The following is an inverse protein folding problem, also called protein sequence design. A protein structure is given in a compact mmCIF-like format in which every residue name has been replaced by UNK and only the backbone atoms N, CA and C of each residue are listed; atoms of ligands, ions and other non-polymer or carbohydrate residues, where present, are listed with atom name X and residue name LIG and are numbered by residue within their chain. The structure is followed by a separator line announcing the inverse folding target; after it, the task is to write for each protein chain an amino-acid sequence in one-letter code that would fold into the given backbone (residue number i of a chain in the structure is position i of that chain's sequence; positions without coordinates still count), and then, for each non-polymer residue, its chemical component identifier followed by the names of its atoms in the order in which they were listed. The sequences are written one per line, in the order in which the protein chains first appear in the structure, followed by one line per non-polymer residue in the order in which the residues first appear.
data_IF_739201877286
#
_entry.id   IF_739201877286
#
_cell.length_a   1.000
_cell.length_b   1.000
_cell.length_c   1.000
_cell.angle_alpha   90.00
_cell.angle_beta   90.00
_cell.angle_gamma   90.00
#
_symmetry.space_group_name_H-M   'P 1'
#
loop_
_entity.id
_entity.type
_entity.pdbx_description
1 polymer ?
#
# COMPACT_ATOMS: atom_id res chain seq x y z
N UNK A 1 -1.42 -12.56 34.68
CA UNK A 1 -1.41 -11.44 34.64
C UNK A 1 -2.03 -11.01 33.17
N UNK A 2 -3.06 -10.18 32.93
CA UNK A 2 -3.62 -9.74 31.55
C UNK A 2 -2.18 -9.02 30.73
N UNK A 3 -2.19 -9.99 29.42
CA UNK A 3 -0.92 -9.83 28.61
C UNK A 3 -0.71 -8.09 27.66
N UNK A 4 0.83 -7.80 27.69
CA UNK A 4 0.84 -6.25 27.47
C UNK A 4 0.58 -6.02 25.92
N UNK A 5 -0.19 -6.66 25.78
CA UNK A 5 -0.36 -6.30 23.99
C UNK A 5 -1.80 -7.80 23.77
N UNK A 6 -2.80 -6.95 23.52
CA UNK A 6 -4.42 -7.30 23.25
C UNK A 6 -4.74 -7.20 21.81
N UNK A 7 -4.85 -8.16 20.97
CA UNK A 7 -5.42 -7.86 19.59
C UNK A 7 -6.65 -8.40 19.19
N UNK A 8 -7.61 -7.58 18.70
CA UNK A 8 -8.71 -8.33 18.20
C UNK A 8 -8.97 -7.49 16.88
N UNK A 9 -9.98 -7.90 16.02
CA UNK A 9 -10.38 -7.35 15.04
C UNK A 9 -11.56 -5.85 15.04
N UNK A 10 -11.50 -5.10 14.14
CA UNK A 10 -12.54 -3.49 14.51
C UNK A 10 -14.15 -4.36 13.83
N UNK A 11 -13.66 -5.38 12.71
CA UNK A 11 -15.14 -5.60 12.58
C UNK A 11 -14.86 -6.99 12.18
N UNK A 12 -15.47 -8.36 12.79
CA UNK A 12 -15.13 -9.56 12.65
C UNK A 12 -16.02 -10.32 11.76
N UNK A 13 -16.75 -9.81 10.74
CA UNK A 13 -17.06 -10.25 9.56
C UNK A 13 -16.40 -9.93 8.80
N UNK A 14 -15.51 -9.01 8.37
CA UNK A 14 -14.70 -8.42 7.62
C UNK A 14 -13.40 -9.29 7.15
N UNK A 15 -13.25 -10.36 8.55
CA UNK A 15 -11.76 -10.58 8.22
C UNK A 15 -11.51 -11.76 9.28
N UNK A 16 -10.25 -12.52 9.51
CA UNK A 16 -10.18 -13.65 10.76
C UNK A 16 -9.12 -12.72 11.21
N UNK A 17 -8.97 -13.58 12.79
CA UNK A 17 -7.59 -12.99 13.37
C UNK A 17 -6.62 -13.80 13.20
N UNK A 18 -5.56 -13.47 12.55
CA UNK A 18 -4.39 -14.45 11.81
C UNK A 18 -3.30 -13.71 12.39
N UNK A 19 -3.60 -13.82 13.88
CA UNK A 19 -2.15 -13.14 14.84
C UNK A 19 -1.43 -14.77 15.21
N UNK A 20 0.10 -14.73 14.61
CA UNK A 20 0.82 -15.52 15.48
C UNK A 20 1.24 -15.36 16.73
N UNK A 21 0.99 -15.47 18.00
CA UNK A 21 0.62 -15.40 19.22
C UNK A 21 2.08 -16.02 20.03
N UNK A 22 3.67 -15.63 19.45
CA UNK A 22 4.29 -16.50 19.74
C UNK A 22 5.03 -16.95 21.19
N UNK A 23 4.48 -15.08 21.79
CA UNK A 23 4.40 -14.93 23.34
C UNK A 23 3.78 -13.92 23.80
N UNK A 24 3.54 -13.63 25.10
CA UNK A 24 3.45 -12.41 25.61
C UNK A 24 4.17 -11.10 25.14
N UNK A 25 5.13 -11.40 24.94
CA UNK A 25 6.15 -9.72 24.34
C UNK A 25 6.28 -9.97 22.86
N UNK A 26 5.53 -10.74 22.40
CA UNK A 26 5.71 -10.07 20.30
C UNK A 26 4.44 -11.30 20.00
N UNK A 27 4.14 -10.44 19.04
CA UNK A 27 3.22 -10.64 18.26
C UNK A 27 3.14 -10.42 16.66
N UNK A 28 2.57 -11.45 16.12
CA UNK A 28 2.69 -11.00 14.32
C UNK A 28 1.42 -10.73 13.75
N UNK A 29 1.26 -10.12 13.45
CA UNK A 29 -0.21 -9.92 12.29
C UNK A 29 -0.13 -10.27 11.20
N UNK A 30 -0.64 -10.98 10.76
CA UNK A 30 -0.79 -11.23 9.23
C UNK A 30 -1.86 -10.67 8.61
N UNK A 31 -2.26 -10.41 7.00
CA UNK A 31 -3.53 -9.68 6.59
C UNK A 31 -4.13 -10.49 6.88
N UNK A 32 -5.38 -10.12 7.72
CA UNK A 32 -6.80 -10.45 8.15
C UNK A 32 -7.88 -11.19 7.57
N UNK A 33 -7.61 -10.82 5.94
CA UNK A 33 -8.59 -10.96 4.90
C UNK A 33 -8.08 -11.74 3.98
N UNK A 34 -9.48 -12.27 3.22
CA UNK A 34 -9.46 -13.05 1.73
C UNK A 34 -8.49 -12.22 1.03
N UNK A 35 -7.35 -12.39 0.58
CA UNK A 35 -6.72 -11.98 -0.60
C UNK A 35 -7.61 -11.56 -1.99
N UNK A 36 -8.88 -12.29 -2.12
CA UNK A 36 -9.71 -12.47 -3.28
C UNK A 36 -10.81 -11.12 -3.06
N UNK A 37 -10.94 -10.54 -1.79
CA UNK A 37 -11.43 -9.26 -1.46
C UNK A 37 -11.48 -7.84 -1.32
N UNK A 38 -11.59 -6.81 -2.10
CA UNK A 38 -11.35 -5.31 -1.36
C UNK A 38 -11.77 -4.98 -0.54
N UNK A 39 -12.68 -5.89 0.30
CA UNK A 39 -13.44 -5.86 1.91
C UNK A 39 -12.30 -6.14 2.35
N UNK A 40 -11.66 -5.64 3.58
CA UNK A 40 -11.02 -5.94 4.87
C UNK A 40 -11.41 -5.23 6.26
N UNK A 41 -11.06 -5.19 6.88
CA UNK A 41 -10.79 -4.97 8.70
C UNK A 41 -9.00 -5.06 9.13
N UNK A 42 -8.82 -3.43 9.56
CA UNK A 42 -7.92 -3.06 10.40
C UNK A 42 -8.07 -4.20 11.84
N UNK A 43 -6.72 -4.47 12.46
CA UNK A 43 -6.77 -4.84 13.84
C UNK A 43 -6.98 -3.71 14.95
N UNK A 44 -7.42 -4.00 16.19
CA UNK A 44 -7.23 -3.20 17.09
C UNK A 44 -6.54 -3.67 17.98
N UNK A 45 -5.65 -2.89 18.20
CA UNK A 45 -4.67 -2.79 18.95
C UNK A 45 -4.29 -2.40 20.42
N UNK A 46 -4.62 -2.88 21.95
CA UNK A 46 -4.29 -2.16 23.07
C UNK A 46 -2.99 -2.70 23.25
N UNK A 47 -2.24 -1.52 24.00
CA UNK A 47 -1.19 -1.65 24.54
C UNK A 47 -1.49 -1.20 25.77
N UNK A 48 -0.70 -1.86 27.30
CA UNK A 48 -0.58 -1.47 28.09
C UNK A 48 0.86 -0.17 27.79
N UNK A 49 1.19 -0.01 29.33
CA UNK A 49 2.41 0.67 29.53
C UNK A 49 3.56 0.19 29.08
N UNK A 50 4.53 1.03 28.32
CA UNK A 50 5.67 0.20 28.11
C UNK A 50 6.11 0.50 26.67
N UNK A 51 6.96 0.17 26.35
CA UNK A 51 7.89 0.88 25.22
C UNK A 51 8.02 -0.65 24.13
N UNK A 52 7.16 0.07 22.91
CA UNK A 52 7.13 -1.16 22.39
C UNK A 52 7.93 -1.15 20.71
N UNK A 53 8.92 -1.66 20.10
CA UNK A 53 9.27 -2.11 19.16
C UNK A 53 8.12 -2.35 17.99
N UNK A 54 7.66 -1.74 17.44
CA UNK A 54 7.09 -1.92 15.79
C UNK A 54 7.91 -1.91 14.45
N UNK A 55 7.38 -2.61 13.78
CA UNK A 55 7.81 -3.15 12.59
C UNK A 55 6.60 -3.63 11.30
N UNK A 56 6.73 -2.30 10.22
CA UNK A 56 5.64 -2.34 9.58
C UNK A 56 6.10 -3.28 7.84
N UNK A 57 5.74 -3.82 7.34
CA UNK A 57 5.75 -4.34 5.65
C UNK A 57 5.02 -3.63 5.38
N UNK A 58 5.31 -3.26 3.60
CA UNK A 58 3.99 -2.69 3.27
C UNK A 58 4.03 -4.13 1.90
N UNK A 59 2.55 -4.09 1.44
CA UNK A 59 2.51 -5.48 0.40
C UNK A 59 3.20 -5.67 -0.97
N UNK A 60 3.51 -6.30 -1.16
CA UNK A 60 3.87 -6.29 -2.85
C UNK A 60 2.79 -6.12 -3.85
N UNK A 61 3.27 -5.60 -5.12
CA UNK A 61 2.48 -5.58 -6.19
C UNK A 61 1.58 -6.98 -6.69
N UNK A 62 0.99 -6.49 -7.86
CA UNK A 62 0.96 -8.07 -8.48
C UNK A 62 1.78 -7.71 -9.71
N UNK A 63 2.26 -9.15 -9.99
CA UNK A 63 3.31 -9.77 -10.84
C UNK A 63 2.64 -9.95 -11.96
N UNK A 64 3.14 -10.24 -13.44
CA UNK A 64 2.85 -10.89 -14.56
C UNK A 64 3.16 -12.27 -14.56
N UNK A 65 3.29 -12.98 -15.55
CA UNK A 65 3.86 -14.42 -15.70
C UNK A 65 3.54 -15.31 -14.03
N UNK A 66 3.16 -14.86 -13.50
CA UNK A 66 3.18 -15.83 -11.86
C UNK A 66 4.44 -15.61 -11.31
N UNK A 67 5.80 -14.80 -11.90
CA UNK A 67 6.50 -14.93 -11.36
C UNK A 67 6.71 -13.69 -10.03
N UNK A 68 6.81 -13.54 -9.05
CA UNK A 68 6.47 -12.80 -7.91
C UNK A 68 8.26 -11.67 -8.10
N UNK A 69 9.28 -12.13 -8.52
CA UNK A 69 10.56 -11.32 -8.61
C UNK A 69 10.23 -9.83 -10.09
N UNK A 70 8.85 -10.37 -10.53
CA UNK A 70 8.67 -8.90 -11.41
C UNK A 70 7.51 -8.00 -10.27
N UNK A 71 7.03 -8.32 -9.57
CA UNK A 71 6.22 -7.59 -8.31
C UNK A 71 7.32 -6.36 -7.62
N UNK A 72 6.88 -5.56 -7.74
CA UNK A 72 7.35 -4.43 -6.84
C UNK A 72 7.39 -4.71 -5.69
N UNK A 73 8.00 -5.13 -4.09
CA UNK A 73 7.81 -5.36 -2.60
C UNK A 73 7.66 -3.87 -2.32
N UNK A 74 6.97 -4.13 -1.22
CA UNK A 74 6.56 -3.22 -0.05
C UNK A 74 7.32 -2.32 0.90
N UNK A 75 7.53 -1.41 0.94
CA UNK A 75 8.84 -0.88 1.88
C UNK A 75 8.30 -1.22 3.42
N UNK A 76 9.76 -1.37 4.35
CA UNK A 76 9.87 -1.51 5.70
C UNK A 76 9.98 -0.13 6.61
N UNK A 77 9.34 -0.36 7.37
CA UNK A 77 9.31 0.62 8.55
C UNK A 77 9.58 0.32 9.98
N UNK A 78 10.36 1.21 10.69
CA UNK A 78 10.18 0.74 12.18
C UNK A 78 10.52 1.73 12.78
N UNK A 79 10.28 1.42 14.33
CA UNK A 79 10.43 2.32 14.95
C UNK A 79 10.04 1.77 16.77
N UNK A 80 10.25 2.66 17.45
CA UNK A 80 10.08 2.43 19.13
C UNK A 80 8.49 3.31 19.42
N UNK A 81 7.69 2.77 20.20
CA UNK A 81 6.87 3.57 20.63
C UNK A 81 6.98 3.40 22.18
N UNK A 82 6.92 4.63 23.00
CA UNK A 82 6.78 4.81 24.37
C UNK A 82 5.09 5.04 24.86
N UNK A 83 4.76 4.21 25.30
CA UNK A 83 3.34 4.15 26.34
C UNK A 83 3.58 4.59 27.21
N UNK A 84 2.72 5.93 27.58
CA UNK A 84 2.94 6.06 29.17
C UNK A 84 1.20 5.55 30.16
N UNK A 85 0.49 5.27 29.12
CA UNK A 85 -0.52 4.97 29.76
C UNK A 85 -1.89 4.29 28.39
N UNK A 86 -2.83 3.10 29.07
CA UNK A 86 -3.26 2.53 28.22
C UNK A 86 -3.44 2.38 27.00
N UNK A 87 -3.01 1.99 25.66
CA UNK A 87 -3.33 3.34 23.94
C UNK A 87 -4.06 2.02 23.30
N UNK A 88 -4.88 2.66 22.64
CA UNK A 88 -5.66 1.91 21.34
C UNK A 88 -5.03 2.00 19.73
N UNK A 89 -4.47 1.29 19.32
CA UNK A 89 -3.84 1.87 17.80
C UNK A 89 -4.69 0.35 16.62
N UNK A 90 -5.02 1.34 15.77
CA UNK A 90 -5.87 0.64 14.52
C UNK A 90 -4.75 0.43 13.49
N UNK A 91 -4.66 -0.91 13.61
CA UNK A 91 -3.51 -1.48 12.18
C UNK A 91 -3.94 -2.14 10.78
N UNK A 92 -3.63 -1.33 9.94
CA UNK A 92 -4.01 -1.14 8.95
C UNK A 92 -3.04 -2.33 8.34
N UNK A 93 -3.37 -3.20 7.92
CA UNK A 93 -2.23 -4.21 6.43
C UNK A 93 -2.69 -4.45 5.20
N UNK A 94 -1.96 -3.56 4.60
CA UNK A 94 -2.02 -3.77 3.21
C UNK A 94 -2.10 -5.14 2.55
N UNK A 95 -2.94 -4.96 1.01
CA UNK A 95 -3.49 -5.94 0.15
C UNK A 95 -2.28 -6.21 -1.09
N UNK A 96 -2.19 -7.45 -1.39
CA UNK A 96 -0.86 -7.79 -2.30
C UNK A 96 -1.93 -7.39 -3.38
N UNK A 97 -0.84 -6.78 -4.35
CA UNK A 97 -1.66 -6.60 -5.76
C UNK A 97 -1.91 -8.23 -6.42
N UNK A 98 -2.55 -8.15 -7.64
CA UNK A 98 -2.91 -9.28 -8.95
C UNK A 98 -2.71 -8.52 -10.27
N UNK A 99 -2.23 -9.39 -11.63
CA UNK A 99 -1.92 -9.19 -12.32
C UNK A 99 -3.60 -9.05 -12.93
N UNK A 100 -4.24 -7.79 -13.79
CA UNK A 100 -5.47 -6.92 -13.82
C UNK A 100 -6.18 -6.82 -12.81
N UNK A 101 -5.78 -6.57 -11.85
CA UNK A 101 -6.06 -6.57 -9.88
C UNK A 101 -6.96 -5.41 -10.07
N UNK A 102 -8.42 -5.14 -8.88
CA UNK A 102 -8.73 -3.76 -8.96
C UNK A 102 -8.12 -3.74 -8.11
N UNK A 103 -8.05 -2.24 -7.33
CA UNK A 103 -7.27 -1.36 -6.18
C UNK A 103 -6.97 -2.13 -4.98
N UNK A 104 -5.86 -2.31 -4.04
CA UNK A 104 -5.99 -3.14 -3.52
C UNK A 104 -5.94 -2.70 -2.37
N UNK A 105 -6.95 -3.19 -0.98
CA UNK A 105 -7.11 -2.51 0.17
C UNK A 105 -6.00 -1.93 1.13
N UNK A 106 -6.35 -0.59 1.40
CA UNK A 106 -5.32 0.25 2.18
C UNK A 106 -4.27 0.70 1.18
N UNK A 107 -4.61 1.28 0.06
CA UNK A 107 -4.12 2.56 -0.91
C UNK A 107 -3.42 1.72 -2.38
N UNK A 108 -3.32 0.71 -2.47
CA UNK A 108 -2.75 0.52 -3.70
C UNK A 108 -3.63 0.80 -5.27
N UNK A 109 -3.07 1.45 -6.18
CA UNK A 109 -3.65 1.55 -7.20
C UNK A 109 -4.11 0.33 -8.26
N UNK A 110 -5.43 0.47 -8.86
CA UNK A 110 -5.57 -0.27 -10.24
C UNK A 110 -4.75 -0.76 -10.98
N UNK A 111 -4.44 -2.28 -11.75
CA UNK A 111 -3.80 -2.66 -12.20
C UNK A 111 -4.97 -3.13 -13.68
N UNK A 112 -4.07 -3.38 -14.49
CA UNK A 112 -4.41 -3.43 -15.93
C UNK A 112 -4.39 -4.62 -16.71
N UNK A 113 -4.50 -4.82 -18.04
CA UNK A 113 -4.87 -6.20 -18.44
C UNK A 113 -2.91 -6.47 -18.69
N UNK A 114 -2.11 -6.05 -18.43
CA UNK A 114 -0.83 -5.96 -19.09
C UNK A 114 0.05 -5.23 -17.83
N UNK A 115 -0.48 -4.75 -16.75
CA UNK A 115 0.16 -4.56 -15.50
C UNK A 115 -0.87 -4.84 -14.01
N UNK A 116 0.32 -5.49 -13.06
CA UNK A 116 -0.02 -5.69 -11.59
C UNK A 116 -0.88 -4.64 -11.02
N UNK A 117 -1.90 -4.85 -10.16
CA UNK A 117 -2.46 -3.83 -9.35
C UNK A 117 -1.22 -3.58 -8.47
N UNK A 118 -1.24 -2.42 -7.44
CA UNK A 118 -0.01 -1.85 -6.73
C UNK A 118 -0.50 -2.75 -5.13
N UNK A 119 0.31 -3.06 -4.41
CA UNK A 119 0.29 -3.41 -2.87
C UNK A 119 -0.26 -2.11 -2.10
N UNK A 120 -1.31 -2.59 -1.50
CA UNK A 120 -1.60 -1.76 -0.31
C UNK A 120 -0.04 -1.29 0.91
N UNK A 121 -0.32 -0.44 1.52
CA UNK A 121 0.36 0.81 2.51
C UNK A 121 0.14 -0.31 3.82
N UNK A 122 0.89 -0.46 4.38
CA UNK A 122 0.83 -1.33 5.81
C UNK A 122 0.91 0.32 6.71
N UNK A 123 -0.17 0.47 7.62
CA UNK A 123 -0.25 1.77 8.85
C UNK A 123 -0.55 1.52 9.95
N UNK A 124 -0.32 2.08 10.70
CA UNK A 124 -0.86 2.38 12.66
C UNK A 124 -1.31 4.16 12.35
N UNK A 125 -2.54 3.68 12.97
CA UNK A 125 -3.30 4.76 13.29
C UNK A 125 -4.07 4.76 14.68
N UNK A 126 -4.31 6.14 15.20
CA UNK A 126 -4.86 6.79 15.98
C UNK A 126 -6.45 6.64 16.16
N UNK A 127 -7.53 6.88 15.04
CA UNK A 127 -8.63 7.01 14.92
C UNK A 127 -8.98 5.77 13.38
N UNK A 128 -10.10 5.06 13.57
CA UNK A 128 -10.80 3.66 12.89
C UNK A 128 -11.64 4.36 11.63
N UNK A 129 -11.92 3.47 10.71
CA UNK A 129 -12.46 4.50 9.67
C UNK A 129 -12.30 3.43 8.45
N UNK A 130 -12.95 3.79 7.33
CA UNK A 130 -12.89 3.30 6.05
C UNK A 130 -11.52 3.87 5.59
N UNK A 131 -10.72 2.68 5.20
CA UNK A 131 -9.45 2.53 4.67
C UNK A 131 -8.78 3.93 3.98
N UNK A 132 -9.42 4.45 3.34
CA UNK A 132 -9.54 5.57 2.61
C UNK A 132 -9.93 6.79 3.19
N UNK A 133 -10.66 6.61 4.15
CA UNK A 133 -11.01 7.86 4.97
C UNK A 133 -10.17 8.88 5.22
N UNK A 134 -10.54 10.45 5.15
CA UNK A 134 -9.78 11.45 5.23
C UNK A 134 -9.24 11.40 6.92
N UNK A 135 -10.27 11.77 7.67
CA UNK A 135 -9.79 11.76 9.19
C UNK A 135 -8.79 10.17 9.76
N UNK A 136 -9.38 9.28 8.82
CA UNK A 136 -8.11 8.25 9.41
C UNK A 136 -7.03 8.20 8.72
N UNK A 137 -7.29 8.09 7.79
CA UNK A 137 -5.40 8.51 7.08
C UNK A 137 -4.57 9.86 7.63
N UNK A 138 -5.52 10.89 7.80
CA UNK A 138 -4.26 11.99 9.24
C UNK A 138 -4.25 11.42 10.20
N UNK A 139 -4.61 10.25 10.78
CA UNK A 139 -4.07 9.98 12.06
C UNK A 139 -3.23 9.39 11.98
N UNK A 140 -2.73 8.51 10.77
CA UNK A 140 -1.78 8.00 11.12
C UNK A 140 -0.23 8.16 11.56
N UNK A 141 0.48 7.32 12.61
CA UNK A 141 1.71 7.72 12.93
C UNK A 141 3.07 6.68 12.32
N UNK A 142 2.81 5.97 11.86
CA UNK A 142 3.59 5.00 11.04
C UNK A 142 3.31 4.58 9.63
N UNK A 143 4.06 4.61 9.34
CA UNK A 143 3.63 3.89 7.57
C UNK A 143 4.75 3.35 6.38
N UNK A 144 4.44 1.75 6.07
CA UNK A 144 4.94 1.25 5.74
C UNK A 144 4.38 1.25 3.69
N UNK A 145 5.15 2.54 2.83
CA UNK A 145 4.29 1.95 1.39
C UNK A 145 3.98 0.49 0.57
N UNK A 146 3.31 0.30 0.05
CA UNK A 146 3.04 -1.33 -1.05
C UNK A 146 3.41 -0.82 -1.96
N UNK A 147 4.32 -1.91 -2.55
CA UNK A 147 4.87 -2.07 -3.84
C UNK A 147 4.12 -1.82 -5.09
N UNK A 148 4.52 -1.63 -5.89
CA UNK A 148 3.98 -0.99 -7.69
C UNK A 148 4.21 -2.36 -8.63
N UNK A 149 2.61 -3.08 -9.18
CA UNK A 149 2.51 -3.94 -10.04
C UNK A 149 3.93 -4.12 -11.25
N UNK A 150 3.90 -5.26 -11.10
CA UNK A 150 5.23 -5.53 -12.75
C UNK A 150 4.73 -5.07 -13.91
N UNK A 151 4.53 -5.36 -15.01
CA UNK A 151 4.32 -4.38 -16.47
C UNK A 151 5.07 -5.94 -17.21
N UNK A 152 4.03 -6.18 -17.92
CA UNK A 152 4.38 -6.42 -19.69
C UNK A 152 3.30 -5.86 -20.70
N UNK A 153 4.94 -5.44 -21.34
CA UNK A 153 4.84 -4.48 -22.63
C UNK A 153 5.38 -5.65 -23.68
N UNK A 154 6.49 -4.87 -24.19
CA UNK A 154 7.59 -5.90 -25.40
C UNK A 154 8.16 -6.68 -24.26
N UNK A 155 8.91 -6.11 -23.13
CA UNK A 155 9.39 -7.67 -22.47
C UNK A 155 8.76 -7.34 -20.71
N UNK A 156 8.83 -8.15 -19.79
CA UNK A 156 8.82 -7.96 -18.56
C UNK A 156 9.41 -6.98 -17.60
N UNK A 157 8.75 -6.23 -17.05
CA UNK A 157 9.41 -5.08 -16.34
C UNK A 157 8.69 -5.26 -14.77
N UNK A 158 10.00 -5.17 -13.76
CA UNK A 158 9.75 -5.41 -12.37
C UNK A 158 9.26 -3.69 -12.19
N UNK A 159 7.72 -3.87 -11.16
CA UNK A 159 7.42 -2.81 -10.37
C UNK A 159 8.11 -2.32 -9.82
N UNK A 160 8.14 -0.51 -9.41
CA UNK A 160 9.01 -0.09 -8.39
C UNK A 160 8.67 -0.71 -6.86
N UNK A 161 10.03 -0.86 -5.80
CA UNK A 161 9.78 -0.97 -4.70
C UNK A 161 8.47 0.23 -4.07
N UNK A 162 7.77 -0.08 -2.89
CA UNK A 162 7.67 0.99 -1.87
C UNK A 162 8.31 2.19 -1.34
N UNK A 163 8.36 3.46 -1.35
CA UNK A 163 8.82 4.49 -1.26
C UNK A 163 8.86 4.40 0.16
N UNK A 164 9.56 5.78 0.90
CA UNK A 164 9.21 5.81 2.30
C UNK A 164 8.40 7.47 2.04
N UNK A 165 9.12 8.49 2.53
CA UNK A 165 8.64 9.92 2.82
C UNK A 165 8.70 10.53 1.23
N UNK A 166 8.83 9.86 -0.34
CA UNK A 166 8.85 10.04 -0.99
C UNK A 166 8.88 8.20 -2.04
N UNK A 167 7.90 8.69 -3.04
CA UNK A 167 7.87 7.32 -3.97
C UNK A 167 8.60 7.54 -5.01
N UNK A 168 9.10 6.17 -5.12
CA UNK A 168 9.95 5.82 -6.87
C UNK A 168 9.38 6.31 -7.78
N UNK A 169 9.77 7.05 -8.79
CA UNK A 169 8.70 7.32 -10.20
C UNK A 169 8.73 5.75 -10.77
N UNK A 170 8.15 6.05 -12.30
CA UNK A 170 7.90 4.91 -13.23
C UNK A 170 9.17 5.02 -13.81
N UNK A 171 9.20 3.42 -14.81
CA UNK A 171 9.86 3.52 -15.28
C UNK A 171 9.51 3.86 -17.08
N UNK A 172 10.09 4.47 -18.11
CA UNK A 172 9.50 5.01 -19.32
C UNK A 172 10.08 3.75 -20.13
N UNK A 173 9.57 2.98 -21.05
CA UNK A 173 9.66 1.94 -21.52
C UNK A 173 9.19 2.36 -23.52
N UNK A 174 10.26 2.13 -24.15
CA UNK A 174 9.81 2.32 -25.52
C UNK A 174 9.71 0.92 -26.51
N UNK A 175 8.95 0.79 -27.48
CA UNK A 175 8.45 -0.46 -27.98
C UNK A 175 8.97 -0.26 -29.42
N UNK A 176 9.80 -0.94 -29.79
CA UNK A 176 10.77 -0.34 -31.42
C UNK A 176 9.26 -1.00 -32.45
N UNK A 177 8.57 -1.74 -32.19
CA UNK A 177 7.52 -2.65 -33.06
C UNK A 177 6.50 -1.50 -33.14
N UNK A 178 6.49 -0.38 -31.93
CA UNK A 178 4.87 0.84 -31.73
C UNK A 178 5.53 1.48 -33.11
N UNK A 179 4.97 2.46 -34.32
CA UNK A 179 5.36 3.20 -35.08
C UNK A 179 4.47 3.54 -35.41
N UNK A 180 4.04 5.21 -35.95
CA UNK A 180 5.14 6.40 -34.87
C UNK A 180 5.40 6.01 -33.20
N UNK A 181 6.22 6.18 -32.29
CA UNK A 181 6.31 6.31 -31.01
C UNK A 181 5.45 7.25 -30.41
N UNK A 182 4.57 7.57 -29.69
CA UNK A 182 3.61 8.25 -28.71
C UNK A 182 4.30 9.20 -28.06
N UNK A 183 4.29 10.16 -28.03
CA UNK A 183 4.72 10.75 -26.80
C UNK A 183 4.10 11.13 -25.50
N UNK A 184 5.16 9.96 -24.87
CA UNK A 184 4.56 9.72 -23.40
C UNK A 184 5.61 10.44 -22.15
N UNK A 185 4.76 10.99 -21.38
CA UNK A 185 5.47 11.31 -19.44
C UNK A 185 5.21 10.52 -19.12
N UNK A 186 6.78 10.41 -17.97
CA UNK A 186 7.00 9.72 -17.05
C UNK A 186 5.78 9.70 -15.95
N UNK A 187 5.53 8.60 -15.08
CA UNK A 187 4.87 8.53 -14.22
C UNK A 187 5.77 9.20 -12.91
N UNK A 188 5.26 9.61 -11.96
CA UNK A 188 5.82 10.02 -10.76
C UNK A 188 5.57 9.17 -9.60
N UNK A 189 6.40 9.26 -8.22
CA UNK A 189 5.98 9.02 -7.08
C UNK A 189 5.79 9.92 -6.82
N UNK A 190 4.58 9.69 -5.65
CA UNK A 190 4.18 10.49 -4.27
C UNK A 190 4.79 11.15 -3.32
N UNK A 191 4.38 12.33 -3.17
CA UNK A 191 5.41 12.66 -1.80
C UNK A 191 4.75 13.34 -0.99
N UNK A 192 5.54 13.76 0.10
CA UNK A 192 4.57 14.39 1.32
C UNK A 192 3.78 15.29 1.33
N UNK A 193 3.42 16.15 0.22
CA UNK A 193 2.73 17.09 -0.80
C UNK A 193 1.59 17.13 -1.94
N UNK A 194 1.36 15.69 -2.50
CA UNK A 194 0.99 15.36 -3.16
C UNK A 194 0.62 13.63 -3.36
N UNK A 195 -0.22 13.11 -3.94
CA UNK A 195 -0.30 11.85 -4.70
C UNK A 195 1.13 11.28 -5.84
N UNK A 196 0.38 10.37 -6.12
CA UNK A 196 1.29 9.70 -7.31
C UNK A 196 0.92 10.47 -8.93
N UNK A 197 1.51 10.39 -9.49
CA UNK A 197 0.89 11.29 -11.02
C UNK A 197 1.88 10.07 -11.97
N UNK A 198 0.51 9.71 -12.58
CA UNK A 198 0.10 8.86 -13.56
C UNK A 198 0.84 9.92 -15.12
N UNK A 199 1.17 8.54 -15.29
CA UNK A 199 1.72 8.63 -16.90
C UNK A 199 0.78 9.19 -18.05
N UNK A 200 1.08 9.72 -18.84
CA UNK A 200 0.51 11.25 -19.81
C UNK A 200 1.00 10.51 -21.07
N UNK A 201 0.13 10.57 -22.10
CA UNK A 201 0.32 10.55 -23.99
C UNK A 201 -0.63 11.76 -24.08
N UNK A 202 -0.52 11.81 -25.48
CA UNK A 202 -1.69 12.97 -26.27
C UNK A 202 -2.78 12.59 -26.31
N UNK A 203 -3.38 11.13 -26.01
CA UNK A 203 -4.71 10.70 -26.17
C UNK A 203 -4.94 9.99 -24.90
N UNK A 204 -4.11 9.45 -24.20
CA UNK A 204 -4.49 8.43 -23.16
C UNK A 204 -3.61 9.01 -21.51
N UNK A 205 -4.44 9.16 -20.54
CA UNK A 205 -3.92 9.61 -19.59
C UNK A 205 -4.72 8.79 -18.44
N UNK A 206 -3.74 7.76 -17.34
CA UNK A 206 -3.96 7.32 -16.04
C UNK A 206 -4.32 8.55 -15.07
N UNK A 207 -5.41 8.35 -13.57
CA UNK A 207 -5.77 8.67 -13.03
C UNK A 207 -4.33 9.26 -11.84
N UNK A 208 -4.50 10.31 -11.51
CA UNK A 208 -3.08 10.74 -10.68
C UNK A 208 -4.10 10.07 -9.16
N UNK A 209 -3.09 9.53 -8.51
CA UNK A 209 -3.59 9.27 -6.93
C UNK A 209 -3.38 10.65 -6.13
N UNK A 210 -4.57 10.33 -5.17
CA UNK A 210 -4.36 11.08 -4.12
C UNK A 210 -3.85 10.80 -2.97
N UNK A 211 -3.98 11.67 -1.65
CA UNK A 211 -3.67 11.43 -0.16
C UNK A 211 -3.68 9.62 0.36
N UNK A 212 -3.07 8.91 0.10
CA UNK A 212 -3.30 7.73 0.40
C UNK A 212 -3.71 6.71 -0.59
N UNK A 213 -4.18 7.02 -1.60
CA UNK A 213 -5.00 6.43 -2.51
C UNK A 213 -3.85 6.29 -3.91
N UNK A 214 -3.27 5.23 -4.41
CA UNK A 214 -3.14 4.97 -5.87
C UNK A 214 -4.01 5.39 -7.25
N UNK A 215 -3.25 5.71 -7.81
CA UNK A 215 -3.48 5.41 -9.11
C UNK A 215 -4.63 4.64 -9.85
N UNK A 216 -5.27 4.92 -11.43
CA UNK A 216 -5.81 4.09 -11.84
C UNK A 216 -5.47 4.58 -13.16
N UNK A 217 -5.76 3.07 -14.39
CA UNK A 217 -4.98 3.10 -15.67
C UNK A 217 -5.87 3.58 -16.46
N UNK A 218 -5.58 3.95 -17.61
CA UNK A 218 -6.69 4.47 -18.48
C UNK A 218 -7.60 3.57 -18.77
N UNK A 219 -9.03 4.45 -19.17
CA UNK A 219 -10.27 3.16 -19.61
C UNK A 219 -10.22 2.01 -20.69
N UNK A 220 -8.94 2.08 -21.44
CA UNK A 220 -8.78 1.14 -22.64
C UNK A 220 -7.73 0.01 -22.15
N UNK A 221 -7.73 -0.15 -20.68
CA UNK A 221 -6.29 -1.04 -19.59
C UNK A 221 -5.21 -1.56 -20.59
N UNK A 222 -4.62 -0.97 -21.74
CA UNK A 222 -3.53 -1.67 -22.75
C UNK A 222 -2.23 -0.72 -21.46
N UNK A 223 -2.13 0.17 -21.16
CA UNK A 223 -0.96 1.41 -20.35
C UNK A 223 -1.02 1.44 -19.13
N UNK A 224 -0.17 1.65 -18.36
CA UNK A 224 0.33 1.62 -16.94
C UNK A 224 -0.74 2.79 -16.33
N UNK A 225 -1.01 2.13 -15.05
CA UNK A 225 -1.50 3.32 -14.07
C UNK A 225 -0.34 3.97 -13.35
N UNK A 226 -0.21 4.94 -12.74
CA UNK A 226 0.37 5.53 -11.92
C UNK A 226 0.65 5.46 -10.41
N UNK A 227 1.73 5.18 -9.88
CA UNK A 227 2.61 5.20 -8.83
C UNK A 227 1.47 4.95 -7.53
N UNK A 228 1.92 3.62 -6.44
CA UNK A 228 1.63 3.81 -5.25
C UNK A 228 1.88 5.02 -4.57
N UNK A 229 0.36 5.24 -4.39
CA UNK A 229 -0.15 6.35 -3.10
C UNK A 229 0.16 6.33 -1.74
N UNK A 230 1.42 6.32 -1.17
CA UNK A 230 1.65 6.74 -0.13
C UNK A 230 2.42 7.73 0.24
N UNK A 231 1.97 8.60 0.81
CA UNK A 231 1.55 9.82 1.64
C UNK A 231 1.71 9.45 3.14
N UNK A 232 3.12 9.84 3.69
CA UNK A 232 2.70 10.16 4.79
C UNK A 232 3.27 11.54 5.56
N UNK A 233 2.38 12.16 6.39
CA UNK A 233 2.25 13.79 6.62
C UNK A 233 2.50 13.26 8.34
N UNK A 234 4.05 13.21 8.80
CA UNK A 234 3.72 13.86 10.62
C UNK A 234 3.61 15.10 10.28
N UNK A 235 2.55 15.28 11.03
CA UNK A 235 2.08 16.73 11.28
C UNK A 235 3.15 16.66 12.81
N UNK A 236 4.08 17.63 12.94
CA UNK A 236 4.19 17.60 14.55
C UNK A 236 3.04 18.68 15.31
N UNK A 237 1.93 18.11 15.76
CA UNK A 237 1.08 18.92 16.55
C UNK A 237 2.03 19.28 17.89
N UNK A 238 2.36 20.87 17.63
CA UNK A 238 2.73 21.42 19.24
C UNK A 238 1.28 21.78 19.29
#
# INVERSE_FOLDING_TARGET
MPGRISVSLYDETKGQRNVDDKSDNYQILRYPCSSSTQVCTPYVVRLSRGIYKIELFGASGGYPNNDPNLAGRGSYTSGHLTVSQEMTLYVYLGQQGKLNGPRTFNGGGRGSIKAGSSGGSTDIRLTPGQWGNFESLKSRIMVAAGGVGGHLHAYFHTGTHGGNLTGFDGILTYDPNCSPPEQVSKAFGATKERGGISGKSNTISGEDGKFGIGGNPANNQKYPSGGSGVEMRVSEFF
#
